data_IF_553989601786
#
_entry.id   IF_553989601786
#
_cell.length_a   1.000
_cell.length_b   1.000
_cell.length_c   1.000
_cell.angle_alpha   90.00
_cell.angle_beta   90.00
_cell.angle_gamma   90.00
#
_symmetry.space_group_name_H-M   'P 1'
#
loop_
_entity.id
_entity.type
_entity.pdbx_description
1 polymer ?
#
# COMPACT_ATOMS: atom_id res chain seq x y z
N UNK A 1 -57.38 -16.36 -2.87
CA UNK A 1 -56.47 -15.82 -1.51
C UNK A 1 -55.44 -15.58 -2.21
N UNK A 2 -54.94 -15.62 -3.38
CA UNK A 2 -53.07 -15.59 -4.00
C UNK A 2 -53.08 -14.40 -4.79
N UNK A 3 -53.68 -13.85 -5.43
CA UNK A 3 -53.75 -12.00 -6.03
C UNK A 3 -52.76 -11.64 -5.56
N UNK A 4 -53.00 -11.60 -4.07
CA UNK A 4 -52.66 -9.76 -3.63
C UNK A 4 -51.16 -9.70 -2.93
N UNK A 5 -50.32 -11.72 -2.98
CA UNK A 5 -49.02 -11.52 -2.88
C UNK A 5 -48.39 -11.94 -3.64
N UNK A 6 -48.70 -12.17 -4.97
CA UNK A 6 -48.18 -12.30 -5.49
C UNK A 6 -47.72 -10.43 -6.52
N UNK A 7 -48.63 -9.80 -6.69
CA UNK A 7 -48.49 -8.13 -7.11
C UNK A 7 -47.19 -7.69 -6.01
N UNK A 8 -47.74 -8.25 -4.59
CA UNK A 8 -46.18 -7.22 -3.54
C UNK A 8 -45.12 -8.12 -3.89
N UNK A 9 -44.80 -9.58 -4.60
CA UNK A 9 -43.62 -9.66 -4.71
C UNK A 9 -42.91 -9.18 -5.88
N UNK A 10 -43.89 -9.05 -7.06
CA UNK A 10 -43.65 -8.22 -8.72
C UNK A 10 -43.57 -6.86 -7.86
N UNK A 11 -43.66 -6.13 -7.04
CA UNK A 11 -44.02 -4.83 -6.89
C UNK A 11 -42.32 -4.95 -5.84
N UNK A 12 -41.34 -5.96 -5.14
CA UNK A 12 -40.47 -5.91 -4.74
C UNK A 12 -39.25 -6.30 -5.39
N UNK A 13 -39.45 -6.95 -6.54
CA UNK A 13 -38.84 -7.01 -7.70
C UNK A 13 -38.31 -6.19 -8.46
N UNK A 14 -39.68 -5.69 -8.95
CA UNK A 14 -39.42 -4.13 -9.84
C UNK A 14 -38.65 -3.54 -8.87
N UNK A 15 -38.87 -2.86 -8.21
CA UNK A 15 -38.17 -1.74 -6.99
C UNK A 15 -36.56 -2.20 -7.22
N UNK A 16 -36.20 -3.20 -6.46
CA UNK A 16 -35.35 -3.84 -6.54
C UNK A 16 -34.10 -4.14 -7.72
N UNK A 17 -35.31 -4.33 -9.06
CA UNK A 17 -34.66 -4.30 -10.23
C UNK A 17 -34.14 -2.87 -10.74
N UNK A 18 -35.09 -1.72 -10.23
CA UNK A 18 -34.83 -0.15 -10.43
C UNK A 18 -33.99 0.21 -9.74
N UNK A 19 -33.40 0.30 -8.22
CA UNK A 19 -32.24 0.27 -7.46
C UNK A 19 -30.80 -0.54 -7.84
N UNK A 20 -31.37 -1.51 -8.69
CA UNK A 20 -30.16 -2.01 -9.17
C UNK A 20 -29.49 -1.45 -10.75
N UNK A 21 -30.75 -1.16 -11.67
CA UNK A 21 -30.50 -0.17 -12.62
C UNK A 21 -30.00 1.96 -12.26
N UNK A 22 -30.94 1.97 -11.36
CA UNK A 22 -30.46 3.90 -11.18
C UNK A 22 -29.34 3.79 -10.04
N UNK A 23 -29.34 3.05 -8.91
CA UNK A 23 -29.08 3.53 -7.81
C UNK A 23 -27.42 2.71 -7.74
N UNK A 24 -27.25 1.38 -8.68
CA UNK A 24 -26.12 0.80 -8.25
C UNK A 24 -25.29 1.43 -9.45
N UNK A 25 -24.18 2.10 -9.19
CA UNK A 25 -23.28 2.51 -10.43
C UNK A 25 -22.83 1.58 -11.37
N UNK A 26 -23.08 1.61 -12.50
CA UNK A 26 -22.56 1.03 -13.62
C UNK A 26 -21.11 0.24 -13.18
N UNK A 27 -20.76 -0.28 -12.87
CA UNK A 27 -19.15 -1.08 -12.26
C UNK A 27 -18.82 -0.45 -12.52
N UNK A 28 -17.62 0.25 -11.88
CA UNK A 28 -16.65 0.81 -12.15
C UNK A 28 -15.38 0.75 -13.32
N UNK A 29 -15.42 1.74 -14.30
CA UNK A 29 -14.98 1.14 -15.36
C UNK A 29 -13.39 1.34 -15.23
N UNK A 30 -13.15 -0.35 -15.26
CA UNK A 30 -11.48 -0.73 -14.91
C UNK A 30 -10.74 -1.16 -16.15
N UNK A 31 -9.80 -0.37 -15.86
CA UNK A 31 -8.76 -0.86 -17.36
C UNK A 31 -7.72 -1.92 -16.41
N UNK A 32 -7.21 -2.79 -17.53
CA UNK A 32 -6.43 -3.85 -17.14
C UNK A 32 -5.51 -3.95 -18.42
N UNK A 33 -4.40 -3.79 -17.59
CA UNK A 33 -3.25 -4.43 -18.44
C UNK A 33 -2.44 -5.82 -17.73
N UNK A 34 -2.53 -6.99 -18.45
CA UNK A 34 -1.91 -7.71 -18.33
C UNK A 34 -0.88 -8.38 -18.69
N UNK A 35 -0.06 -9.13 -18.48
CA UNK A 35 1.55 -9.68 -18.97
C UNK A 35 2.42 -8.15 -19.38
N UNK A 36 2.13 -7.15 -18.89
CA UNK A 36 3.54 -5.78 -19.23
C UNK A 36 4.62 -6.36 -19.53
N UNK A 37 5.37 -6.99 -19.04
CA UNK A 37 6.58 -7.21 -18.48
C UNK A 37 6.94 -8.39 -17.62
N UNK A 38 8.20 -9.02 -17.91
CA UNK A 38 8.54 -9.24 -16.26
C UNK A 38 9.48 -8.65 -15.54
N UNK A 39 9.10 -9.02 -13.85
CA UNK A 39 10.36 -8.29 -12.92
C UNK A 39 11.27 -9.38 -12.56
N UNK A 40 12.37 -8.76 -12.47
CA UNK A 40 13.15 -9.47 -12.01
C UNK A 40 13.70 -8.88 -10.51
N UNK A 41 13.34 -9.68 -9.37
CA UNK A 41 14.02 -9.23 -8.18
C UNK A 41 14.31 -9.94 -7.11
N UNK A 42 16.05 -9.72 -7.31
CA UNK A 42 16.75 -10.75 -6.62
C UNK A 42 15.92 -11.10 -4.97
N UNK A 43 16.33 -12.22 -3.96
CA UNK A 43 16.31 -12.32 -3.40
C UNK A 43 16.42 -10.98 -2.06
N UNK A 44 15.93 -10.69 -1.24
CA UNK A 44 16.07 -9.78 -0.39
C UNK A 44 15.94 -8.37 -0.69
N UNK A 45 15.80 -8.26 -2.00
CA UNK A 45 15.79 -6.84 -2.84
C UNK A 45 14.49 -6.86 -3.95
N UNK A 46 13.11 -6.36 -3.46
CA UNK A 46 12.27 -6.56 -4.68
C UNK A 46 12.60 -5.58 -5.19
N UNK A 47 12.24 -5.17 -6.64
CA UNK A 47 12.64 -4.54 -7.49
C UNK A 47 11.44 -3.33 -7.61
N UNK A 48 11.12 -2.27 -6.65
CA UNK A 48 10.30 -1.81 -6.29
C UNK A 48 10.21 -0.30 -6.80
N UNK A 49 11.45 0.07 -7.19
CA UNK A 49 11.62 1.45 -8.04
C UNK A 49 11.71 1.11 -9.50
N UNK A 50 12.08 -0.34 -9.66
CA UNK A 50 11.32 -0.89 -11.51
C UNK A 50 9.88 -0.67 -11.50
N UNK A 51 9.46 -1.64 -10.68
CA UNK A 51 7.98 -1.59 -10.98
C UNK A 51 7.32 -0.48 -10.64
N UNK A 52 7.88 0.67 -10.30
CA UNK A 52 7.27 1.89 -10.29
C UNK A 52 7.24 2.59 -11.83
N UNK A 53 8.62 2.60 -12.59
CA UNK A 53 8.51 2.56 -13.73
C UNK A 53 8.20 2.19 -14.80
N UNK A 54 7.70 0.86 -14.58
CA UNK A 54 6.87 0.26 -15.52
C UNK A 54 5.72 0.81 -15.13
N UNK A 55 5.15 0.56 -13.84
CA UNK A 55 3.60 1.16 -13.99
C UNK A 55 3.32 2.35 -14.37
N UNK A 56 4.05 3.66 -14.53
CA UNK A 56 4.45 4.70 -14.96
C UNK A 56 4.12 4.87 -16.36
N UNK A 57 5.37 4.25 -17.08
CA UNK A 57 5.21 4.04 -18.68
C UNK A 57 4.27 3.45 -19.23
N UNK A 58 3.93 2.41 -18.42
CA UNK A 58 2.78 1.13 -18.94
C UNK A 58 1.26 1.92 -18.70
N UNK A 59 1.03 2.43 -17.68
CA UNK A 59 -0.56 3.35 -17.13
C UNK A 59 -0.39 4.47 -18.62
N UNK A 60 0.07 5.11 -18.45
CA UNK A 60 0.48 6.71 -19.32
C UNK A 60 -0.17 7.90 -17.56
N UNK A 61 0.45 7.50 -16.85
CA UNK A 61 0.13 8.68 -15.70
C UNK A 61 0.75 9.76 -15.89
N UNK A 62 0.12 10.61 -15.51
CA UNK A 62 1.51 12.19 -15.29
C UNK A 62 2.13 12.04 -14.10
N UNK A 63 3.56 11.58 -14.10
CA UNK A 63 4.21 11.00 -12.68
C UNK A 63 4.24 12.17 -11.71
N UNK A 64 4.58 13.48 -12.11
CA UNK A 64 4.78 14.33 -10.97
C UNK A 64 2.93 14.85 -9.96
N UNK A 65 1.96 14.22 -10.93
CA UNK A 65 0.72 13.94 -10.47
C UNK A 65 0.23 12.86 -9.58
N UNK A 66 1.15 11.70 -9.29
CA UNK A 66 1.39 10.76 -8.48
C UNK A 66 1.47 10.70 -6.88
N UNK A 67 0.44 10.44 -6.06
CA UNK A 67 0.41 10.29 -4.79
C UNK A 67 0.31 9.18 -4.58
N UNK A 68 1.28 8.57 -3.65
CA UNK A 68 1.41 7.42 -3.51
C UNK A 68 0.08 7.11 -2.17
N UNK A 69 -0.16 5.70 -2.22
CA UNK A 69 -1.56 5.08 -1.37
C UNK A 69 -1.22 4.40 -0.28
N UNK A 70 -0.32 3.23 -1.08
CA UNK A 70 0.33 1.94 -0.23
C UNK A 70 1.31 1.79 -1.05
N UNK A 71 2.25 0.89 -0.28
CA UNK A 71 3.00 -0.44 -1.08
C UNK A 71 2.78 -1.46 -0.25
N UNK A 72 2.50 -2.85 -0.45
CA UNK A 72 2.75 -4.04 -0.03
C UNK A 72 4.08 -5.12 -0.69
N UNK A 73 4.84 -5.84 0.49
CA UNK A 73 5.17 -6.70 -0.32
C UNK A 73 5.19 -7.73 0.50
N UNK A 74 5.37 -8.83 -0.03
CA UNK A 74 5.57 -10.24 0.61
C UNK A 74 6.40 -10.72 -0.22
N UNK A 75 7.62 -11.26 0.75
CA UNK A 75 8.90 -11.90 0.87
C UNK A 75 9.04 -13.53 1.73
N UNK A 76 8.98 -14.79 0.76
CA UNK A 76 9.61 -15.70 1.27
C UNK A 76 10.62 -15.62 2.02
N UNK A 77 10.69 -17.07 2.74
CA UNK A 77 11.86 -17.14 3.59
C UNK A 77 13.62 -17.00 2.89
N UNK A 78 13.15 -17.42 1.73
CA UNK A 78 14.34 -17.34 0.45
C UNK A 78 14.82 -15.66 0.26
N UNK A 79 14.17 -14.99 0.67
CA UNK A 79 14.02 -13.69 0.06
C UNK A 79 13.75 -13.55 -1.18
N UNK A 80 12.60 -14.48 -1.74
CA UNK A 80 12.15 -14.20 -2.78
C UNK A 80 10.63 -13.80 -2.82
N UNK A 81 10.68 -12.33 -3.89
CA UNK A 81 9.10 -11.99 -4.03
C UNK A 81 8.54 -12.69 -4.37
N UNK A 82 6.89 -12.80 -3.33
CA UNK A 82 5.91 -13.39 -4.12
C UNK A 82 5.24 -13.03 -4.62
N UNK A 83 4.80 -11.70 -3.67
CA UNK A 83 3.83 -10.49 -4.51
C UNK A 83 4.65 -9.31 -4.35
N UNK A 84 4.47 -7.91 -4.93
CA UNK A 84 4.60 -6.90 -4.88
C UNK A 84 3.09 -5.95 -5.14
N UNK A 85 2.23 -5.52 -4.26
CA UNK A 85 1.54 -4.34 -4.53
C UNK A 85 2.04 -3.05 -4.28
N UNK A 86 1.59 -2.30 -5.51
CA UNK A 86 1.99 -0.68 -5.51
C UNK A 86 1.29 -0.21 -6.01
N UNK A 87 -0.03 0.78 -4.66
CA UNK A 87 -1.35 1.39 -4.89
C UNK A 87 -0.91 3.25 -4.91
N UNK A 88 -1.34 3.75 -5.45
CA UNK A 88 -1.39 4.70 -6.32
C UNK A 88 -2.31 5.45 -6.51
N UNK A 89 -2.53 6.94 -6.33
CA UNK A 89 -3.17 7.86 -7.31
C UNK A 89 -2.44 8.72 -8.05
N UNK A 90 -3.14 9.39 -9.45
CA UNK A 90 -2.80 10.23 -10.33
C UNK A 90 -3.69 11.01 -11.33
N UNK A 91 -2.82 11.65 -12.24
CA UNK A 91 -3.63 11.93 -13.52
C UNK A 91 -3.07 11.29 -14.09
N UNK A 92 -4.27 11.20 -15.57
CA UNK A 92 -3.93 10.79 -17.04
C UNK A 92 -5.03 11.79 -17.34
N UNK A 93 -4.59 12.44 -18.85
CA UNK A 93 -5.37 13.34 -19.64
C UNK A 93 -6.36 13.98 -18.99
N UNK A 94 -5.47 15.19 -17.87
CA UNK A 94 -6.52 15.37 -17.00
C UNK A 94 -7.51 14.53 -16.07
N UNK A 95 -7.59 13.45 -16.08
CA UNK A 95 -8.63 12.76 -15.39
C UNK A 95 -7.80 12.11 -14.26
N UNK A 96 -8.40 12.17 -12.75
CA UNK A 96 -7.68 11.30 -11.28
C UNK A 96 -8.15 10.25 -11.77
N UNK A 97 -7.16 9.22 -11.27
CA UNK A 97 -7.37 7.53 -11.68
C UNK A 97 -6.46 7.22 -9.95
N UNK A 98 -7.44 6.18 -9.77
CA UNK A 98 -6.82 5.10 -8.59
C UNK A 98 -6.12 3.83 -9.31
N UNK A 99 -4.65 3.90 -9.13
CA UNK A 99 -3.56 2.54 -9.92
C UNK A 99 -3.59 1.53 -8.82
N UNK A 100 -3.60 0.27 -9.48
CA UNK A 100 -2.83 -0.92 -8.67
C UNK A 100 -2.00 -1.44 -9.63
N UNK A 101 -0.09 -1.28 -9.63
CA UNK A 101 0.74 -2.17 -10.39
C UNK A 101 0.92 -3.46 -9.28
N UNK A 102 1.06 -4.35 -9.61
CA UNK A 102 1.00 -5.58 -8.97
C UNK A 102 2.36 -6.63 -10.00
N UNK A 103 3.31 -7.30 -9.12
CA UNK A 103 3.83 -8.39 -9.63
C UNK A 103 3.80 -9.65 -8.60
N UNK A 104 3.42 -10.48 -9.42
CA UNK A 104 2.96 -11.63 -8.79
C UNK A 104 4.02 -12.70 -8.97
N UNK A 105 3.84 -13.58 -8.39
CA UNK A 105 4.68 -15.35 -8.09
C UNK A 105 5.44 -15.36 -9.82
N UNK A 106 6.80 -15.26 -9.58
CA UNK A 106 7.56 -15.53 -11.31
C UNK A 106 7.36 -13.94 -12.01
N UNK A 107 7.39 -13.12 -11.12
CA UNK A 107 8.00 -11.51 -11.72
C UNK A 107 6.73 -11.16 -13.04
N UNK A 108 5.99 -11.75 -13.32
CA UNK A 108 5.05 -11.30 -14.10
C UNK A 108 4.31 -9.92 -13.75
N UNK A 109 4.51 -9.03 -14.71
CA UNK A 109 3.82 -7.23 -13.98
C UNK A 109 2.45 -7.01 -14.71
N UNK A 110 1.46 -7.11 -13.88
CA UNK A 110 0.26 -6.43 -14.26
C UNK A 110 -0.05 -4.70 -14.04
N UNK A 111 -0.96 -4.12 -14.63
CA UNK A 111 -1.43 -2.81 -13.58
C UNK A 111 -3.40 -2.75 -13.89
N UNK A 112 -3.66 -1.86 -13.17
CA UNK A 112 -5.13 -1.64 -13.18
C UNK A 112 -5.24 -0.11 -13.09
N UNK A 113 -6.38 0.87 -14.31
CA UNK A 113 -6.38 1.75 -13.49
C UNK A 113 -8.24 1.75 -13.03
N UNK A 114 -8.56 2.77 -12.54
CA UNK A 114 -9.82 3.09 -12.36
C UNK A 114 -9.88 4.36 -12.18
N UNK A 115 -10.91 5.40 -12.64
CA UNK A 115 -11.16 6.73 -12.90
C UNK A 115 -12.00 7.11 -11.29
N UNK A 116 -11.35 8.12 -10.89
CA UNK A 116 -11.98 8.91 -9.59
C UNK A 116 -12.92 10.13 -10.23
N UNK A 117 -13.72 10.46 -9.40
CA UNK A 117 -15.23 12.03 -9.81
C UNK A 117 -14.03 12.76 -8.79
N UNK A 118 -12.96 12.73 -7.60
CA UNK A 118 -12.36 13.57 -6.81
C UNK A 118 -11.19 13.44 -6.65
N UNK A 119 -10.08 14.82 -6.71
CA UNK A 119 -8.82 14.69 -6.89
C UNK A 119 -8.36 14.17 -5.25
N UNK A 120 -7.02 13.53 -5.57
CA UNK A 120 -6.14 13.31 -4.26
C UNK A 120 -4.76 13.91 -4.26
N UNK A 121 -4.62 14.61 -2.66
CA UNK A 121 -3.35 15.02 -2.38
C UNK A 121 -2.74 14.17 -1.17
N UNK A 122 -1.25 13.60 -1.62
CA UNK A 122 -0.42 13.53 -1.08
C UNK A 122 0.88 13.71 -0.93
N UNK A 123 1.81 12.70 -0.78
CA UNK A 123 3.00 12.36 -0.94
C UNK A 123 3.46 11.89 -2.50
N UNK A 124 4.51 12.60 -3.68
CA UNK A 124 4.98 11.50 -4.58
C UNK A 124 5.58 10.21 -4.00
N UNK A 125 5.36 8.91 -4.64
CA UNK A 125 5.66 7.74 -4.11
C UNK A 125 7.53 7.94 -4.08
N UNK A 126 7.95 8.49 -4.78
CA UNK A 126 9.08 7.81 -5.64
C UNK A 126 10.73 8.22 -4.40
N UNK A 127 10.16 9.43 -3.43
CA UNK A 127 11.03 9.47 -2.30
C UNK A 127 11.47 8.15 -1.31
N UNK A 128 9.57 7.89 -0.67
CA UNK A 128 9.59 7.14 0.09
C UNK A 128 9.92 5.62 -0.50
N UNK A 129 9.62 4.95 -1.80
CA UNK A 129 10.47 4.23 -2.39
C UNK A 129 11.39 3.81 -2.53
N UNK A 130 12.29 5.15 -2.45
CA UNK A 130 13.69 4.70 -2.58
C UNK A 130 14.57 4.57 -1.55
N UNK A 131 13.47 4.98 -0.17
CA UNK A 131 14.08 4.34 1.27
C UNK A 131 13.36 3.21 1.31
N UNK A 132 12.45 2.83 1.02
CA UNK A 132 12.68 1.30 1.20
C UNK A 132 13.23 0.49 0.28
N UNK A 133 13.54 0.50 -0.93
CA UNK A 133 14.35 -0.06 -1.96
C UNK A 133 15.63 -0.28 -1.52
N UNK A 134 16.10 1.10 -0.44
CA UNK A 134 17.88 0.72 0.19
C UNK A 134 17.96 0.11 1.34
N UNK A 135 16.73 -0.80 2.34
CA UNK A 135 16.58 -1.70 2.98
C UNK A 135 17.53 -2.72 2.77
N UNK A 136 18.33 -3.31 3.54
CA UNK A 136 19.05 -4.11 3.53
C UNK A 136 18.01 -5.48 4.68
N UNK A 137 16.98 -5.55 3.66
CA UNK A 137 16.00 -6.82 4.10
C UNK A 137 16.92 -7.97 4.74
N UNK A 138 17.64 -8.27 3.91
CA UNK A 138 18.49 -9.36 4.40
C UNK A 138 18.87 -9.72 5.96
N UNK A 139 19.04 -8.31 6.57
CA UNK A 139 19.80 -8.49 7.55
C UNK A 139 18.52 -8.21 8.94
N UNK A 140 17.28 -8.51 8.03
CA UNK A 140 16.39 -8.89 8.94
C UNK A 140 16.18 -9.87 10.16
N UNK A 141 16.25 -9.58 10.98
CA UNK A 141 16.39 -11.04 12.17
C UNK A 141 15.86 -12.00 11.96
N UNK A 142 14.47 -12.15 11.39
CA UNK A 142 13.22 -13.27 11.05
C UNK A 142 13.03 -13.30 9.60
N UNK A 143 14.11 -12.90 9.21
CA UNK A 143 14.14 -13.40 7.57
C UNK A 143 13.82 -14.34 6.74
N UNK A 144 14.43 -15.37 8.15
CA UNK A 144 14.04 -16.48 7.27
C UNK A 144 12.40 -17.61 7.69
N UNK A 145 12.02 -16.33 8.41
CA UNK A 145 10.39 -16.87 8.33
C UNK A 145 9.63 -16.29 7.20
N UNK A 146 10.54 -15.52 6.45
CA UNK A 146 9.40 -15.01 5.47
C UNK A 146 8.81 -13.41 6.37
N UNK A 147 8.50 -12.50 5.59
CA UNK A 147 8.08 -11.46 6.05
C UNK A 147 7.21 -10.57 4.85
N UNK A 148 6.56 -9.62 5.71
CA UNK A 148 5.65 -8.31 4.60
C UNK A 148 6.12 -7.12 5.43
N UNK A 149 6.48 -6.32 3.71
CA UNK A 149 6.34 -5.20 4.51
C UNK A 149 5.29 -4.23 3.78
N UNK A 150 5.10 -3.32 4.89
CA UNK A 150 3.77 -2.45 4.28
C UNK A 150 4.34 -1.08 4.68
N UNK A 151 4.46 -0.11 3.28
CA UNK A 151 4.29 1.16 3.28
C UNK A 151 3.27 1.77 3.70
N UNK A 152 2.29 2.88 4.75
CA UNK A 152 1.26 2.96 4.62
C UNK A 152 1.07 4.53 4.98
N UNK A 153 0.04 5.08 4.36
CA UNK A 153 0.09 6.68 5.33
C UNK A 153 -0.93 6.34 6.60
N UNK A 154 -0.74 7.59 7.37
CA UNK A 154 -1.35 7.86 8.52
C UNK A 154 -1.80 8.77 8.72
N UNK A 155 -2.75 9.24 9.07
CA UNK A 155 -3.33 10.61 9.84
C UNK A 155 -4.08 10.99 11.14
N UNK A 156 -4.45 11.96 11.69
CA UNK A 156 -5.24 11.96 12.77
C UNK A 156 -4.38 11.94 13.89
N UNK A 157 -3.29 12.09 14.15
CA UNK A 157 -2.00 11.92 15.39
C UNK A 157 -2.26 10.69 15.84
N UNK A 158 -0.86 10.33 16.24
CA UNK A 158 -0.49 8.80 16.74
C UNK A 158 0.22 8.96 17.81
N UNK A 159 0.11 8.08 18.91
CA UNK A 159 1.52 7.67 19.72
C UNK A 159 2.33 6.10 19.65
N UNK A 160 3.51 6.35 19.17
CA UNK A 160 4.47 5.16 18.82
C UNK A 160 5.51 4.92 20.06
N UNK A 161 5.25 3.82 20.65
CA UNK A 161 6.66 3.29 21.55
C UNK A 161 6.86 1.84 21.47
N UNK A 162 7.46 1.43 22.26
CA UNK A 162 8.03 0.16 22.29
C UNK A 162 6.83 -1.11 22.35
N UNK A 163 5.55 -0.59 23.03
CA UNK A 163 4.48 -1.69 23.07
C UNK A 163 3.72 -1.79 21.46
N UNK A 164 4.24 -0.84 20.50
CA UNK A 164 3.74 -0.96 19.08
C UNK A 164 4.84 -1.57 18.41
N UNK A 165 5.84 -1.67 18.59
CA UNK A 165 6.95 -2.21 17.80
C UNK A 165 8.62 -1.76 18.02
N UNK A 166 9.69 -2.21 17.40
CA UNK A 166 10.95 -1.52 17.40
C UNK A 166 11.26 -0.41 16.65
N UNK A 167 11.20 0.75 16.80
CA UNK A 167 10.80 1.89 16.11
C UNK A 167 12.29 2.43 15.89
N UNK A 168 12.12 3.02 14.57
CA UNK A 168 13.51 3.59 13.76
C UNK A 168 13.11 4.63 13.08
N UNK A 169 14.31 5.27 12.85
CA UNK A 169 14.52 6.61 11.42
C UNK A 169 15.06 5.35 10.69
N UNK A 170 14.53 5.71 9.15
CA UNK A 170 15.30 4.84 8.25
C UNK A 170 15.82 6.38 7.59
N UNK A 171 17.25 6.15 6.57
CA UNK A 171 17.61 7.00 5.97
C UNK A 171 18.61 6.21 5.07
N UNK A 172 18.24 6.38 3.55
CA UNK A 172 18.93 5.47 3.02
C UNK A 172 19.15 3.91 2.99
N UNK A 173 18.35 3.20 3.53
CA UNK A 173 18.56 2.44 4.28
C UNK A 173 18.73 1.71 5.22
N UNK A 174 19.58 2.63 6.28
CA UNK A 174 20.40 2.51 7.54
C UNK A 174 19.00 2.83 8.41
N UNK A 175 18.79 1.51 9.32
CA UNK A 175 18.24 1.85 10.60
C UNK A 175 18.67 2.64 12.02
N UNK A 176 18.04 4.02 12.33
CA UNK A 176 18.87 4.67 13.39
C UNK A 176 17.17 4.42 14.94
N UNK A 177 17.83 3.97 15.67
CA UNK A 177 16.85 3.16 16.98
C UNK A 177 16.10 4.76 17.17
N UNK A 178 14.85 4.52 17.75
CA UNK A 178 13.66 5.46 18.13
C UNK A 178 13.36 5.27 19.37
N UNK A 179 12.88 5.78 20.59
CA UNK A 179 12.07 5.04 21.22
C UNK A 179 10.83 5.47 21.48
N UNK A 180 10.52 6.89 20.74
CA UNK A 180 9.10 7.76 20.82
C UNK A 180 8.57 8.36 19.85
N UNK A 181 7.65 8.41 19.56
CA UNK A 181 7.59 9.57 18.16
C UNK A 181 5.79 9.86 18.74
N UNK A 182 5.70 11.00 18.67
CA UNK A 182 4.52 11.32 18.50
C UNK A 182 3.96 12.20 17.67
N UNK A 183 2.89 12.00 16.61
CA UNK A 183 2.22 13.00 15.77
C UNK A 183 1.15 13.84 16.23
N UNK A 184 1.04 14.75 15.72
CA UNK A 184 -0.28 15.69 15.92
C UNK A 184 -1.05 15.40 15.27
N UNK A 185 -2.54 15.86 15.54
CA UNK A 185 -3.96 15.28 15.01
C UNK A 185 -4.01 15.99 13.93
N UNK A 186 -2.90 16.74 12.99
CA UNK A 186 -2.48 17.65 11.75
C UNK A 186 -1.64 16.73 10.66
N UNK A 187 -1.21 16.48 11.83
CA UNK A 187 -0.03 15.18 10.83
C UNK A 187 -0.46 14.55 9.85
N UNK A 188 0.61 14.52 8.73
CA UNK A 188 0.19 13.27 7.69
C UNK A 188 1.44 12.64 7.52
N UNK A 189 1.85 11.15 7.83
CA UNK A 189 3.19 10.64 7.73
C UNK A 189 3.02 9.59 6.68
N UNK A 190 4.14 8.47 6.48
CA UNK A 190 3.98 7.38 6.40
C UNK A 190 4.80 6.22 7.76
N UNK A 191 4.25 5.28 7.21
CA UNK A 191 5.26 4.18 7.95
C UNK A 191 5.50 3.30 7.25
N UNK A 192 6.85 2.88 7.24
CA UNK A 192 7.98 1.26 7.01
C UNK A 192 7.55 0.28 7.89
N UNK A 193 6.33 -0.72 7.90
CA UNK A 193 6.11 -1.85 9.22
C UNK A 193 6.74 -2.91 8.13
N UNK A 194 7.76 -3.84 8.92
CA UNK A 194 7.87 -4.73 8.53
C UNK A 194 7.38 -6.13 9.65
N UNK A 195 6.65 -6.71 9.85
CA UNK A 195 6.42 -8.20 10.00
C UNK A 195 6.76 -9.66 9.62
N UNK A 196 7.02 -10.47 10.29
CA UNK A 196 7.34 -12.00 10.31
C UNK A 196 5.98 -12.32 9.64
N UNK A 197 6.56 -13.51 8.89
CA UNK A 197 5.17 -14.30 8.41
C UNK A 197 4.94 -15.49 9.89
N UNK A 198 3.83 -15.51 9.82
CA UNK A 198 3.42 -16.34 11.11
C UNK A 198 2.36 -17.63 10.50
N UNK A 199 1.97 -18.36 11.98
CA UNK A 199 1.12 -19.32 11.60
C UNK A 199 -0.50 -18.85 11.48
N UNK A 200 -1.73 -18.87 11.04
CA UNK A 200 -2.49 -18.32 11.76
C UNK A 200 -3.20 -18.75 12.55
N UNK A 201 -3.49 -17.02 13.03
CA UNK A 201 -4.00 -17.14 14.52
C UNK A 201 -2.94 -16.50 15.94
N UNK A 202 -2.09 -16.59 15.30
CA UNK A 202 -1.19 -15.23 16.54
C UNK A 202 -0.72 -14.62 15.50
N UNK A 203 -1.10 -13.23 16.54
CA UNK A 203 -0.56 -11.71 16.04
C UNK A 203 1.20 -11.81 16.63
N UNK A 204 1.68 -10.88 15.76
CA UNK A 204 3.07 -10.72 16.16
C UNK A 204 3.18 -10.04 17.24
N UNK A 205 4.23 -10.32 18.29
CA UNK A 205 4.45 -9.40 19.09
C UNK A 205 4.80 -8.19 19.03
N UNK A 206 5.28 -7.30 19.90
CA UNK A 206 5.83 -5.57 19.49
C UNK A 206 7.31 -5.85 19.34
N UNK A 207 8.00 -6.96 20.09
CA UNK A 207 9.65 -7.14 19.87
C UNK A 207 9.25 -7.30 18.63
N UNK A 208 8.91 -8.16 17.56
CA UNK A 208 9.03 -8.63 16.08
C UNK A 208 8.47 -7.71 15.10
N UNK A 209 7.67 -6.51 15.67
CA UNK A 209 7.55 -5.59 14.75
C UNK A 209 8.48 -4.59 14.33
N UNK A 210 8.77 -4.38 13.03
CA UNK A 210 10.00 -3.02 12.87
C UNK A 210 8.89 -1.88 12.24
N UNK A 211 8.69 -0.94 12.93
CA UNK A 211 8.25 0.33 12.73
C UNK A 211 9.55 1.40 11.95
N UNK A 212 9.60 1.46 10.89
CA UNK A 212 10.55 2.58 10.40
C UNK A 212 9.26 3.88 9.87
N UNK A 213 10.36 5.30 10.03
CA UNK A 213 9.65 6.53 9.59
C UNK A 213 11.27 7.14 8.90
N UNK A 214 10.50 7.62 8.04
CA UNK A 214 11.48 8.58 7.20
C UNK A 214 12.12 9.86 7.77
N UNK A 215 13.16 10.25 7.70
CA UNK A 215 13.20 11.51 7.50
C UNK A 215 12.05 13.07 7.56
N UNK A 216 11.66 12.48 6.53
CA UNK A 216 10.43 13.27 6.27
C UNK A 216 9.48 13.17 7.09
N UNK A 217 8.75 11.83 7.63
CA UNK A 217 7.79 11.56 8.45
C UNK A 217 8.11 12.28 9.85
N UNK A 218 9.52 11.97 10.75
CA UNK A 218 10.19 12.44 11.44
C UNK A 218 9.88 13.96 11.43
N UNK A 219 9.78 14.78 10.71
CA UNK A 219 9.98 15.90 10.73
C UNK A 219 8.46 16.65 11.07
N UNK A 220 7.49 15.75 10.34
CA UNK A 220 6.15 16.20 11.01
C UNK A 220 5.81 15.55 12.12
N UNK A 221 6.66 15.18 13.12
CA UNK A 221 6.33 14.80 14.65
C UNK A 221 6.34 15.68 15.51
N UNK A 222 5.41 15.78 16.29
CA UNK A 222 5.16 16.92 17.14
C UNK A 222 6.43 16.65 18.26
N UNK A 223 6.66 14.99 18.91
CA UNK A 223 8.23 14.72 19.34
C UNK A 223 8.74 13.66 19.01
N UNK A 224 9.57 13.55 19.23
CA UNK A 224 10.97 12.35 18.84
C UNK A 224 11.91 12.47 19.72
N UNK A 225 11.94 11.03 20.49
CA UNK A 225 12.98 10.81 21.20
C UNK A 225 13.62 9.62 20.88
N UNK A 226 15.09 9.67 20.48
CA UNK A 226 15.75 8.83 20.31
C UNK A 226 16.51 8.07 21.20
N UNK A 227 17.03 6.63 20.70
CA UNK A 227 17.33 5.71 22.03
C UNK A 227 19.01 5.34 21.87
#
# INVERSE_FOLDING_TARGET
MRRPILAVIVGVIAVYACMHFFILPEAPDVTRIENITHLESPAYHPAILDLWEIAVESTGVENESAVLRKLEVDLAGDGAARVIWLYFYGDKDGEQHAYEAYAGPGGIVSAKSQKLAYSVQGVHPLALLREVDAIALEDIPFREQGMTLLLSPNAYGDHYNETRGRLYEVSDGVFRPVREVTFGPDARWYTITITPHRSPGSPPSPEEVLIAFTRQDLAAAESVAYG
#
